data_IF_347890820917
#
_entry.id   IF_347890820917
#
_cell.length_a   1.000
_cell.length_b   1.000
_cell.length_c   1.000
_cell.angle_alpha   90.00
_cell.angle_beta   90.00
_cell.angle_gamma   90.00
#
_symmetry.space_group_name_H-M   'P 1'
#
loop_
_entity.id
_entity.type
_entity.pdbx_description
1 polymer ?
#
# COMPACT_ATOMS: atom_id res chain seq x y z
N UNK A 1 16.10 -19.60 -24.78
CA UNK A 1 15.20 -18.70 -23.97
C UNK A 1 15.03 -18.80 -22.66
N UNK A 2 15.39 -17.85 -22.06
CA UNK A 2 15.84 -17.36 -20.28
C UNK A 2 15.06 -16.88 -20.08
N UNK A 3 13.82 -18.06 -19.48
CA UNK A 3 12.39 -17.39 -18.66
C UNK A 3 13.05 -16.58 -17.29
N UNK A 4 12.90 -15.39 -17.49
CA UNK A 4 13.27 -15.14 -15.91
C UNK A 4 11.87 -14.47 -15.10
N UNK A 5 11.57 -15.90 -14.54
CA UNK A 5 10.53 -15.97 -13.03
C UNK A 5 11.72 -14.60 -12.23
N UNK A 6 11.19 -13.54 -12.23
CA UNK A 6 11.57 -12.41 -11.15
C UNK A 6 10.90 -12.73 -9.97
N UNK A 7 10.67 -14.21 -9.29
CA UNK A 7 10.69 -14.15 -7.75
C UNK A 7 11.63 -12.94 -7.11
N UNK A 8 11.00 -12.26 -6.30
CA UNK A 8 11.54 -11.60 -5.32
C UNK A 8 11.18 -11.89 -4.20
N UNK A 9 11.70 -12.68 -3.71
CA UNK A 9 11.83 -13.05 -2.46
C UNK A 9 12.24 -12.02 -1.36
N UNK A 10 11.64 -11.96 -0.58
CA UNK A 10 11.05 -11.05 0.57
C UNK A 10 12.61 -11.24 1.45
N UNK A 11 13.83 -11.15 1.69
CA UNK A 11 14.53 -11.72 3.11
C UNK A 11 13.33 -10.91 3.67
N UNK A 12 12.67 -11.49 4.80
CA UNK A 12 12.07 -10.50 5.90
C UNK A 12 13.68 -10.15 6.77
N UNK A 13 13.85 -8.92 6.60
CA UNK A 13 14.48 -7.91 7.31
C UNK A 13 14.54 -8.31 9.22
N UNK A 14 14.81 -9.63 9.09
CA UNK A 14 14.83 -10.78 10.54
C UNK A 14 16.03 -10.25 11.20
N UNK A 15 16.27 -8.86 11.75
CA UNK A 15 17.48 -8.33 12.59
C UNK A 15 17.14 -9.44 13.90
N UNK A 16 18.42 -10.28 13.92
CA UNK A 16 18.02 -10.98 15.12
C UNK A 16 17.52 -9.98 16.58
N UNK A 17 16.41 -10.56 16.77
CA UNK A 17 15.40 -9.90 17.47
C UNK A 17 15.70 -10.39 19.10
N UNK A 18 16.32 -8.87 19.91
CA UNK A 18 16.22 -9.24 21.23
C UNK A 18 14.79 -9.48 21.83
N UNK A 19 14.37 -10.78 22.66
CA UNK A 19 13.65 -10.75 23.13
C UNK A 19 13.24 -9.93 24.28
N UNK A 20 12.31 -9.16 23.93
CA UNK A 20 11.81 -7.85 24.96
C UNK A 20 11.34 -8.31 25.84
N UNK A 21 11.56 -7.82 26.76
CA UNK A 21 10.79 -8.04 28.16
C UNK A 21 8.96 -8.24 27.79
N UNK A 22 8.27 -8.41 28.73
CA UNK A 22 6.58 -8.89 28.74
C UNK A 22 5.88 -7.76 29.05
N UNK A 23 4.83 -6.91 29.09
CA UNK A 23 4.18 -6.13 29.36
C UNK A 23 4.10 -5.67 31.22
N UNK A 24 4.53 -4.61 31.47
CA UNK A 24 4.92 -4.56 33.31
C UNK A 24 6.15 -4.40 33.52
N UNK A 25 7.01 -5.34 32.90
CA UNK A 25 8.74 -5.17 33.16
C UNK A 25 9.66 -4.40 32.43
N UNK A 26 9.14 -3.73 31.94
CA UNK A 26 10.23 -2.75 30.73
C UNK A 26 10.45 -1.16 31.66
N UNK A 27 10.48 -1.21 32.97
CA UNK A 27 11.19 -0.12 33.85
C UNK A 27 12.19 -0.15 33.59
N UNK A 28 13.31 -0.70 33.16
CA UNK A 28 14.92 -1.01 32.32
C UNK A 28 14.78 -1.10 31.05
N UNK A 29 14.03 -1.15 30.52
CA UNK A 29 14.10 -1.00 29.08
C UNK A 29 14.35 0.02 28.16
N UNK A 30 16.01 0.45 28.13
CA UNK A 30 15.78 1.49 27.37
C UNK A 30 16.37 1.25 25.80
N UNK A 31 15.40 1.28 24.77
CA UNK A 31 15.76 1.09 23.21
C UNK A 31 16.34 1.74 22.69
N UNK A 32 17.56 1.64 21.90
CA UNK A 32 18.24 2.81 21.25
C UNK A 32 18.37 2.37 19.58
N UNK A 33 18.69 0.27 19.82
CA UNK A 33 18.73 -0.15 18.15
C UNK A 33 17.85 -0.57 17.76
N UNK A 34 17.65 -1.06 16.44
CA UNK A 34 16.46 -1.09 15.73
C UNK A 34 15.95 -2.84 16.46
N UNK A 35 17.34 -3.80 16.69
CA UNK A 35 16.94 -4.60 17.53
C UNK A 35 16.59 -4.52 18.59
N UNK A 36 16.37 -3.98 19.31
CA UNK A 36 15.66 -3.90 20.68
C UNK A 36 14.87 -3.50 20.91
N UNK A 37 13.84 -3.55 19.73
CA UNK A 37 12.17 -2.96 19.52
C UNK A 37 11.35 -5.17 19.13
N UNK A 38 12.24 -5.75 18.72
CA UNK A 38 12.22 -7.25 18.46
C UNK A 38 11.49 -7.22 16.89
N UNK A 39 10.44 -7.75 17.46
CA UNK A 39 9.05 -7.62 16.45
C UNK A 39 8.92 -6.33 16.08
N UNK A 40 8.98 -5.41 16.17
CA UNK A 40 8.84 -3.59 16.28
C UNK A 40 7.40 -3.10 16.95
N UNK A 41 7.13 -2.20 17.03
CA UNK A 41 6.45 -1.48 18.05
C UNK A 41 7.32 -0.72 18.77
N UNK A 42 6.49 0.39 19.48
CA UNK A 42 7.09 1.84 20.36
C UNK A 42 6.86 1.42 21.48
N UNK A 43 7.59 1.37 22.68
CA UNK A 43 6.98 1.48 24.01
C UNK A 43 6.45 2.89 24.66
N UNK A 44 5.05 2.98 24.77
CA UNK A 44 4.65 4.58 25.24
C UNK A 44 5.13 4.37 27.04
N UNK A 45 5.29 3.14 27.32
CA UNK A 45 5.84 3.43 28.77
C UNK A 45 7.19 3.88 29.14
N UNK A 46 7.99 4.16 28.33
CA UNK A 46 9.33 3.88 28.16
C UNK A 46 9.43 5.97 27.31
N UNK A 47 10.28 6.71 28.21
CA UNK A 47 9.89 8.05 28.06
C UNK A 47 11.51 8.52 27.35
N UNK A 48 11.56 7.69 26.90
CA UNK A 48 12.30 7.69 25.69
C UNK A 48 12.02 8.01 24.23
N UNK A 49 12.75 8.50 23.27
CA UNK A 49 12.54 8.69 21.82
C UNK A 49 12.63 7.61 21.20
N UNK A 50 11.27 7.06 20.30
CA UNK A 50 11.62 5.23 20.03
C UNK A 50 11.30 5.68 18.49
N UNK A 51 12.44 4.42 17.76
CA UNK A 51 12.23 4.88 16.02
C UNK A 51 12.44 3.06 15.63
N UNK A 52 11.65 2.37 16.15
CA UNK A 52 11.57 1.14 15.57
C UNK A 52 10.98 1.01 13.93
N UNK A 53 12.01 0.76 13.25
CA UNK A 53 12.12 0.99 11.98
C UNK A 53 11.86 2.41 11.19
N UNK A 54 12.66 3.11 11.93
CA UNK A 54 13.27 4.61 12.05
C UNK A 54 12.19 5.59 11.34
N UNK A 55 10.86 5.32 11.44
CA UNK A 55 9.88 5.86 11.59
C UNK A 55 9.33 7.06 12.12
N UNK A 56 9.38 8.19 11.99
CA UNK A 56 8.96 9.72 12.86
C UNK A 56 10.56 10.28 13.09
N UNK A 57 12.04 9.36 12.56
CA UNK A 57 13.02 10.30 12.81
C UNK A 57 12.97 11.41 11.18
N UNK A 58 12.94 12.56 11.71
CA UNK A 58 13.24 13.44 10.35
C UNK A 58 14.58 13.41 9.58
N UNK A 59 15.94 12.84 10.15
CA UNK A 59 17.16 12.35 9.13
C UNK A 59 16.38 11.12 8.25
N UNK A 60 15.51 10.49 8.78
CA UNK A 60 14.76 9.55 7.66
C UNK A 60 13.84 10.08 6.82
N UNK A 61 13.39 11.43 6.81
CA UNK A 61 12.32 11.52 5.78
C UNK A 61 13.97 12.58 4.71
N UNK A 62 15.09 12.27 4.99
CA UNK A 62 15.90 13.10 3.51
C UNK A 62 16.08 12.25 2.59
N UNK A 63 15.05 11.11 1.95
CA UNK A 63 14.67 11.51 1.07
C UNK A 63 14.20 12.68 0.28
N UNK A 64 14.49 13.37 -0.92
CA UNK A 64 14.10 14.43 -1.02
C UNK A 64 12.50 15.29 -1.31
N UNK A 65 12.45 16.10 -1.16
CA UNK A 65 11.07 16.39 -1.66
C UNK A 65 10.13 15.63 -2.76
N UNK A 66 11.27 15.50 -3.87
CA UNK A 66 10.59 15.22 -4.75
C UNK A 66 10.68 13.68 -5.32
N UNK A 67 10.49 12.87 -3.87
CA UNK A 67 10.56 11.02 -3.98
C UNK A 67 8.57 10.94 -3.51
N UNK A 68 8.12 10.53 -4.14
CA UNK A 68 6.83 9.67 -4.21
C UNK A 68 6.94 8.93 -3.13
N UNK A 69 6.08 9.02 -2.20
CA UNK A 69 5.72 7.89 -0.89
C UNK A 69 5.41 5.97 -1.89
N UNK A 70 5.96 5.41 -1.53
CA UNK A 70 5.64 3.99 -1.84
C UNK A 70 4.43 3.42 -1.51
N UNK A 71 3.48 2.92 -2.17
CA UNK A 71 2.34 2.86 -1.51
C UNK A 71 1.63 1.20 -2.01
N UNK A 72 1.19 0.56 -1.21
CA UNK A 72 1.20 -0.76 -1.14
C UNK A 72 -0.45 -1.48 -0.79
N UNK A 73 -0.54 -2.25 -1.84
CA UNK A 73 -1.94 -2.46 -1.99
C UNK A 73 -2.23 -3.81 -0.46
N UNK A 74 -3.84 -3.98 -0.73
CA UNK A 74 -4.29 -4.88 0.35
C UNK A 74 -3.54 -6.06 0.46
N UNK A 75 -3.49 -6.78 -0.73
CA UNK A 75 -2.39 -7.87 -0.60
C UNK A 75 -0.88 -7.68 0.00
N UNK A 76 -0.44 -6.59 0.08
CA UNK A 76 0.65 -6.65 0.86
C UNK A 76 1.73 -6.48 -0.83
N UNK A 77 1.42 -6.02 -1.93
CA UNK A 77 2.16 -5.67 -2.84
C UNK A 77 2.63 -4.22 -3.24
N UNK A 78 3.85 -3.63 -3.70
CA UNK A 78 3.81 -2.36 -3.91
C UNK A 78 2.95 -1.87 -4.97
N UNK A 79 2.22 -1.26 -4.74
CA UNK A 79 1.43 -0.39 -5.77
C UNK A 79 1.92 0.44 -6.93
N UNK A 80 2.68 0.13 -8.28
CA UNK A 80 3.66 0.80 -8.87
C UNK A 80 2.48 1.37 -9.72
N UNK A 81 1.24 1.31 -9.65
CA UNK A 81 0.08 2.10 -10.20
C UNK A 81 0.16 3.47 -10.03
N UNK A 82 0.41 4.06 -8.22
CA UNK A 82 0.70 5.44 -7.79
C UNK A 82 1.34 6.33 -8.89
N UNK A 83 2.37 5.95 -9.39
CA UNK A 83 2.85 6.88 -10.26
C UNK A 83 2.29 7.49 -11.48
N UNK A 84 1.48 6.28 -12.66
CA UNK A 84 0.69 6.52 -13.60
C UNK A 84 -0.64 7.53 -13.12
N UNK A 85 -1.01 7.27 -11.47
CA UNK A 85 -1.97 7.89 -11.64
C UNK A 85 -1.96 9.51 -10.77
N UNK A 86 -0.59 9.63 -10.65
CA UNK A 86 0.20 11.18 -10.31
C UNK A 86 -0.36 11.87 -11.36
N UNK A 87 -1.01 13.27 -11.25
CA UNK A 87 -1.62 14.32 -11.97
C UNK A 87 -3.10 13.93 -12.17
N UNK A 88 -3.43 12.52 -12.26
CA UNK A 88 -4.75 12.15 -12.97
C UNK A 88 -6.08 12.33 -11.77
N UNK A 89 -7.24 12.63 -12.04
CA UNK A 89 -8.54 12.50 -11.22
C UNK A 89 -8.43 11.75 -10.44
N UNK A 90 -8.64 11.76 -9.32
CA UNK A 90 -9.01 10.22 -8.58
C UNK A 90 -10.37 8.90 -8.63
N UNK A 91 -11.41 9.34 -9.40
CA UNK A 91 -11.99 8.80 -9.96
C UNK A 91 -11.68 8.17 -11.50
N UNK A 92 -10.92 8.67 -12.10
CA UNK A 92 -9.96 7.93 -13.23
C UNK A 92 -9.74 6.72 -13.27
N UNK A 93 -10.22 5.58 -13.95
CA UNK A 93 -9.50 4.27 -14.02
C UNK A 93 -8.48 4.15 -14.90
N UNK A 94 -7.46 3.85 -14.49
CA UNK A 94 -6.01 3.40 -15.21
C UNK A 94 -6.05 1.68 -14.99
N UNK A 95 -5.58 0.85 -16.15
CA UNK A 95 -5.46 -0.20 -16.24
C UNK A 95 -3.17 -0.59 -16.01
N UNK A 96 -2.84 -0.80 -14.96
CA UNK A 96 -1.50 -0.62 -15.27
C UNK A 96 -0.74 -1.97 -14.78
N UNK A 97 -1.99 -2.49 -14.47
CA UNK A 97 -1.10 -4.38 -14.59
C UNK A 97 -1.25 -5.14 -15.48
N UNK A 98 -0.31 -6.17 -15.55
CA UNK A 98 -0.44 -7.48 -16.68
C UNK A 98 -1.80 -8.32 -16.63
N UNK A 99 -2.39 -7.67 -15.03
CA UNK A 99 -3.46 -9.05 -14.73
C UNK A 99 -4.51 -7.97 -15.89
N UNK A 100 -4.61 -6.88 -16.09
CA UNK A 100 -5.69 -6.41 -16.97
C UNK A 100 -5.21 -6.52 -18.24
N UNK A 101 -4.17 -6.77 -18.87
CA UNK A 101 -3.58 -7.31 -19.92
C UNK A 101 -4.38 -8.89 -20.68
N UNK A 102 -4.61 -9.66 -19.61
CA UNK A 102 -5.08 -11.21 -19.91
C UNK A 102 -6.44 -11.19 -20.20
N UNK A 103 -6.50 -11.82 -21.36
CA UNK A 103 -8.09 -11.82 -21.76
C UNK A 103 -8.87 -12.37 -20.71
N UNK A 104 -10.14 -12.18 -20.37
CA UNK A 104 -11.15 -12.94 -19.65
C UNK A 104 -12.11 -13.26 -20.67
N UNK A 105 -11.85 -15.03 -20.44
CA UNK A 105 -12.35 -15.83 -21.18
C UNK A 105 -13.50 -16.07 -20.25
N UNK A 106 -14.13 -16.18 -19.29
CA UNK A 106 -15.56 -16.27 -18.63
C UNK A 106 -15.94 -15.26 -17.76
N UNK A 107 -17.26 -15.17 -18.22
CA UNK A 107 -17.96 -13.75 -17.65
C UNK A 107 -17.67 -14.22 -16.06
N UNK A 108 -17.25 -13.40 -15.38
CA UNK A 108 -17.18 -13.19 -13.69
C UNK A 108 -19.14 -13.05 -13.66
N UNK A 109 -19.70 -14.13 -12.47
CA UNK A 109 -20.84 -14.13 -12.14
C UNK A 109 -21.11 -12.47 -12.00
N UNK A 110 -20.42 -11.43 -11.58
CA UNK A 110 -20.62 -10.44 -11.12
C UNK A 110 -20.91 -9.22 -12.05
N UNK A 111 -19.84 -9.51 -13.46
CA UNK A 111 -20.34 -8.76 -15.02
C UNK A 111 -21.44 -9.60 -15.50
N UNK A 112 -22.67 -8.13 -14.82
CA UNK A 112 -23.84 -8.22 -15.48
C UNK A 112 -23.70 -7.39 -17.54
N UNK A 113 -23.61 -7.87 -17.92
CA UNK A 113 -23.30 -7.22 -18.88
C UNK A 113 -25.11 -7.38 -19.84
N UNK A 114 -25.63 -6.91 -18.69
CA UNK A 114 -27.31 -6.42 -18.92
C UNK A 114 -27.08 -4.70 -19.30
N UNK A 115 -27.80 -4.47 -20.48
CA UNK A 115 -28.28 -3.07 -21.06
C UNK A 115 -28.72 -2.33 -19.41
N UNK A 116 -27.99 -1.46 -19.16
CA UNK A 116 -28.88 -0.43 -17.92
C UNK A 116 -30.53 -0.50 -17.90
N UNK A 117 -30.67 -0.15 -16.67
CA UNK A 117 -32.22 -0.28 -17.01
C UNK A 117 -32.45 1.09 -17.40
N UNK A 118 -33.92 1.41 -18.62
CA UNK A 118 -34.53 2.23 -19.18
C UNK A 118 -34.23 3.60 -18.45
N UNK A 119 -34.91 3.71 -17.12
CA UNK A 119 -34.62 4.55 -15.71
C UNK A 119 -33.71 5.47 -15.72
N UNK A 120 -32.88 4.78 -16.00
CA UNK A 120 -30.95 5.22 -15.32
C UNK A 120 -30.96 5.22 -17.18
N UNK A 121 -31.24 5.55 -18.03
CA UNK A 121 -31.08 5.69 -19.39
C UNK A 121 -31.47 7.03 -19.28
N UNK A 122 -32.92 6.98 -19.59
CA UNK A 122 -33.63 8.55 -19.43
C UNK A 122 -32.92 9.03 -18.57
N UNK A 123 -33.20 9.13 -17.39
CA UNK A 123 -32.14 10.22 -16.51
C UNK A 123 -30.70 10.50 -16.67
N UNK A 124 -30.05 9.80 -17.46
CA UNK A 124 -28.41 9.86 -17.77
C UNK A 124 -28.85 10.94 -19.20
N UNK A 125 -29.99 10.25 -19.70
CA UNK A 125 -30.04 11.22 -21.06
C UNK A 125 -30.56 12.95 -20.78
N UNK A 126 -31.77 12.86 -19.77
CA UNK A 126 -31.71 14.19 -19.34
C UNK A 126 -30.49 14.91 -18.56
N UNK A 127 -30.01 14.53 -17.77
CA UNK A 127 -28.79 14.88 -17.48
C UNK A 127 -27.91 15.73 -18.03
N UNK A 128 -27.61 15.00 -19.08
CA UNK A 128 -26.65 15.27 -20.37
C UNK A 128 -27.09 16.46 -21.29
N UNK A 129 -28.26 16.52 -21.24
CA UNK A 129 -28.92 17.71 -22.44
C UNK A 129 -29.06 18.85 -21.45
N UNK A 130 -29.19 18.33 -20.26
CA UNK A 130 -29.50 20.01 -19.15
C UNK A 130 -27.96 20.52 -19.14
N UNK A 131 -26.77 19.58 -19.37
CA UNK A 131 -25.74 20.14 -19.47
C UNK A 131 -25.05 20.95 -21.05
N UNK A 132 -25.49 20.42 -22.07
CA UNK A 132 -25.07 21.31 -22.98
C UNK A 132 -25.29 22.31 -23.20
#
# INVERSE_FOLDING_TARGET
>A
MIMYSCDVARDPVTMLAKPVPPYARRASLMPRRQEDFGAGGAFPKVHVVQYPLFMGLREAALGSNDVLAVTVDTRGRVAFGADIRLGENAAKIVYSSHADLIPRITPSPDHQDAAAAEDEVEATTARTWAAL
#
